data_IF_808134821095
#
_entry.id   IF_808134821095
#
_cell.length_a   1.000
_cell.length_b   1.000
_cell.length_c   1.000
_cell.angle_alpha   90.00
_cell.angle_beta   90.00
_cell.angle_gamma   90.00
#
_symmetry.space_group_name_H-M   'P 1'
#
loop_
_entity.id
_entity.type
_entity.pdbx_description
1 polymer ?
#
# COMPACT_ATOMS: atom_id res chain seq x y z
N UNK A 1 -2.29 22.26 -9.37
CA UNK A 1 -1.69 22.84 -10.54
C UNK A 1 -2.45 21.77 -11.68
N UNK A 2 -2.53 20.66 -11.58
CA UNK A 2 -3.67 19.57 -12.48
C UNK A 2 -4.57 20.13 -12.45
N UNK A 3 -5.36 20.62 -11.55
CA UNK A 3 -6.72 21.40 -11.73
C UNK A 3 -6.95 22.35 -12.05
N UNK A 4 -6.04 23.48 -12.14
CA UNK A 4 -5.71 24.49 -13.04
C UNK A 4 -5.86 24.20 -13.88
N UNK A 5 -5.06 23.17 -14.60
CA UNK A 5 -5.50 23.00 -16.37
C UNK A 5 -5.81 22.05 -16.50
N UNK A 6 -6.71 21.79 -17.05
CA UNK A 6 -7.67 19.98 -17.30
C UNK A 6 -6.62 19.52 -18.60
N UNK A 7 -5.90 20.06 -19.47
CA UNK A 7 -5.09 19.85 -20.68
C UNK A 7 -4.27 19.14 -20.83
N UNK A 8 -3.50 18.84 -19.12
CA UNK A 8 -2.31 18.01 -18.87
C UNK A 8 -3.00 16.12 -18.39
N UNK A 9 -2.57 15.30 -19.01
CA UNK A 9 -3.12 14.10 -19.14
C UNK A 9 -2.31 13.63 -17.93
N UNK A 10 -1.31 13.67 -17.55
CA UNK A 10 -0.39 13.56 -16.96
C UNK A 10 0.67 14.46 -16.12
N UNK A 11 0.81 14.20 -14.73
CA UNK A 11 1.75 15.16 -13.88
C UNK A 11 3.41 15.24 -14.73
N UNK A 12 3.96 14.71 -15.48
CA UNK A 12 5.27 14.87 -16.28
C UNK A 12 4.73 15.92 -17.20
N UNK A 13 3.61 16.36 -18.10
CA UNK A 13 2.89 16.93 -19.00
C UNK A 13 3.31 18.50 -18.11
N UNK A 14 3.24 18.68 -17.42
CA UNK A 14 3.13 20.12 -16.29
C UNK A 14 4.66 19.72 -16.30
N UNK A 15 5.64 19.14 -16.01
CA UNK A 15 6.68 19.06 -15.68
C UNK A 15 7.58 19.71 -16.84
N UNK A 16 7.36 19.30 -17.91
CA UNK A 16 7.24 19.96 -19.06
C UNK A 16 7.51 21.43 -19.38
N UNK A 17 6.50 21.42 -19.12
CA UNK A 17 5.72 23.12 -18.98
C UNK A 17 6.13 23.90 -17.88
N UNK A 18 6.28 23.92 -16.37
CA UNK A 18 6.95 24.58 -15.86
C UNK A 18 8.38 24.67 -15.44
N UNK A 19 9.06 23.41 -15.73
CA UNK A 19 10.08 22.91 -15.56
C UNK A 19 11.38 23.03 -16.83
N UNK A 20 11.11 21.94 -17.49
CA UNK A 20 11.80 21.56 -19.13
C UNK A 20 11.58 20.10 -19.48
N UNK A 21 11.81 20.21 -20.29
CA UNK A 21 11.30 19.41 -21.24
C UNK A 21 12.44 17.55 -20.93
N UNK A 22 13.81 18.46 -20.57
CA UNK A 22 14.60 16.98 -20.14
C UNK A 22 13.87 16.55 -18.79
N UNK A 23 13.85 17.52 -17.63
CA UNK A 23 12.97 16.92 -16.40
C UNK A 23 11.57 16.30 -16.62
N UNK A 24 10.93 16.49 -17.73
CA UNK A 24 9.79 15.68 -17.71
C UNK A 24 10.08 14.24 -18.27
N UNK A 25 11.44 13.84 -19.60
CA UNK A 25 12.03 13.66 -20.10
C UNK A 25 12.45 12.08 -18.60
N UNK A 26 12.97 12.46 -17.93
CA UNK A 26 13.63 11.52 -16.45
C UNK A 26 12.65 11.47 -15.83
N UNK A 27 11.68 12.30 -15.10
CA UNK A 27 10.78 12.31 -14.42
C UNK A 27 9.55 10.42 -15.13
N UNK A 28 9.30 11.01 -16.05
CA UNK A 28 8.52 9.84 -17.18
C UNK A 28 9.54 8.79 -17.06
N UNK A 29 11.06 8.63 -17.19
CA UNK A 29 11.63 7.26 -16.96
C UNK A 29 11.34 7.11 -16.09
N UNK A 30 12.17 7.48 -14.81
CA UNK A 30 11.97 7.09 -13.39
C UNK A 30 11.02 6.36 -12.88
N UNK A 31 9.71 7.40 -12.90
CA UNK A 31 8.38 6.56 -12.53
C UNK A 31 7.85 5.77 -13.08
N UNK A 32 8.04 5.52 -14.40
CA UNK A 32 7.92 4.06 -15.39
C UNK A 32 9.05 3.40 -14.45
N UNK A 33 9.98 3.41 -14.49
CA UNK A 33 11.15 2.21 -13.76
C UNK A 33 10.88 1.78 -12.51
N UNK A 34 9.98 2.98 -11.48
CA UNK A 34 9.65 2.36 -10.53
C UNK A 34 8.20 1.36 -10.36
N UNK A 35 7.72 2.02 -10.85
CA UNK A 35 6.39 0.98 -11.31
C UNK A 35 7.11 -0.56 -11.53
N UNK A 36 7.95 -0.50 -12.75
CA UNK A 36 8.13 -1.66 -12.69
C UNK A 36 8.87 -2.70 -11.67
N UNK A 37 9.49 -2.30 -11.24
CA UNK A 37 10.50 -2.44 -10.16
C UNK A 37 9.43 -2.93 -8.93
N UNK A 38 7.86 -2.05 -8.69
CA UNK A 38 7.15 -2.33 -7.66
C UNK A 38 6.29 -3.47 -7.89
N UNK A 39 5.52 -3.88 -9.35
CA UNK A 39 5.56 -4.92 -10.12
C UNK A 39 5.89 -6.42 -9.95
N UNK A 40 7.80 -6.27 -9.82
CA UNK A 40 8.16 -7.15 -9.70
C UNK A 40 8.08 -7.53 -8.22
N UNK A 41 8.50 -6.75 -7.07
CA UNK A 41 8.43 -6.64 -5.96
C UNK A 41 7.08 -7.64 -5.38
N UNK A 42 6.09 -7.03 -5.88
CA UNK A 42 4.55 -7.76 -5.64
C UNK A 42 4.04 -9.21 -5.93
N UNK A 43 4.32 -9.63 -7.14
CA UNK A 43 5.03 -10.55 -7.65
C UNK A 43 5.99 -11.56 -6.91
N UNK A 44 7.00 -11.59 -7.07
CA UNK A 44 8.03 -12.07 -5.66
C UNK A 44 6.69 -12.52 -4.21
N UNK A 45 6.39 -11.79 -3.67
CA UNK A 45 5.53 -10.93 -2.82
C UNK A 45 4.42 -12.08 -2.53
N UNK A 46 3.82 -12.45 -4.07
CA UNK A 46 2.75 -13.30 -4.07
C UNK A 46 3.03 -14.96 -4.10
N UNK A 47 4.11 -15.41 -5.17
CA UNK A 47 4.59 -16.27 -4.40
C UNK A 47 4.92 -16.79 -3.18
N UNK A 48 5.48 -15.89 -2.15
CA UNK A 48 5.88 -16.27 -1.23
C UNK A 48 4.79 -16.31 -0.29
N UNK A 49 3.79 -15.42 -0.73
CA UNK A 49 2.28 -16.06 0.42
C UNK A 49 1.63 -17.32 -0.25
N UNK A 50 1.91 -17.99 -1.50
CA UNK A 50 0.97 -19.33 -2.04
C UNK A 50 1.89 -20.08 -1.15
N UNK A 51 3.49 -20.14 -1.10
CA UNK A 51 4.18 -20.94 -0.85
C UNK A 51 3.51 -21.06 1.13
N UNK A 52 2.87 -20.37 1.63
CA UNK A 52 2.57 -20.39 3.21
C UNK A 52 1.20 -21.49 3.31
N UNK A 53 0.77 -21.85 2.12
CA UNK A 53 -0.07 -22.57 1.88
C UNK A 53 0.23 -24.03 1.09
N UNK A 54 0.86 -23.91 -0.07
CA UNK A 54 1.46 -24.45 -0.89
C UNK A 54 2.89 -24.63 -0.89
N UNK A 55 3.37 -25.14 0.18
CA UNK A 55 5.08 -25.27 0.39
C UNK A 55 6.11 -25.72 -0.92
N UNK A 56 5.37 -26.79 -1.32
CA UNK A 56 6.23 -27.70 -2.44
C UNK A 56 5.85 -26.86 -3.37
N UNK A 57 5.42 -25.27 -4.06
CA UNK A 57 4.78 -24.91 -5.50
C UNK A 57 5.85 -23.93 -5.62
N UNK A 58 7.11 -24.12 -6.40
CA UNK A 58 7.71 -23.32 -6.98
C UNK A 58 7.31 -21.64 -7.06
N UNK A 59 8.17 -20.60 -6.54
CA UNK A 59 8.18 -19.47 -6.33
C UNK A 59 7.37 -18.57 -7.58
N UNK A 60 7.91 -19.51 -8.90
CA UNK A 60 7.70 -18.75 -10.36
C UNK A 60 6.25 -19.03 -10.66
N UNK A 61 5.86 -19.80 -10.76
CA UNK A 61 4.24 -20.35 -10.86
C UNK A 61 3.44 -19.33 -10.59
N UNK A 62 2.66 -19.43 -8.96
CA UNK A 62 1.97 -18.12 -8.78
C UNK A 62 2.07 -17.07 -9.51
N UNK A 63 3.33 -16.15 -9.67
CA UNK A 63 4.29 -15.40 -10.43
C UNK A 63 3.28 -15.05 -11.88
N UNK A 64 3.70 -16.25 -12.95
CA UNK A 64 3.23 -16.74 -14.05
C UNK A 64 1.55 -16.03 -14.13
N UNK A 65 0.83 -16.95 -13.27
CA UNK A 65 -0.53 -17.05 -12.90
C UNK A 65 -0.73 -15.81 -12.80
N UNK A 66 -0.45 -14.76 -12.04
CA UNK A 66 -0.83 -13.46 -11.45
C UNK A 66 -0.40 -13.00 -12.97
N UNK A 67 0.47 -12.46 -13.59
CA UNK A 67 0.77 -11.86 -15.08
C UNK A 67 -0.25 -12.22 -16.03
N UNK A 68 -0.54 -13.39 -16.09
CA UNK A 68 -1.51 -14.22 -16.97
C UNK A 68 -2.81 -13.36 -16.63
N UNK A 69 -3.25 -13.59 -15.60
CA UNK A 69 -4.46 -13.22 -15.12
C UNK A 69 -4.55 -11.40 -15.29
N UNK A 70 -3.60 -10.83 -15.00
CA UNK A 70 -3.36 -9.61 -14.84
C UNK A 70 -3.17 -8.90 -16.71
N UNK A 71 -2.58 -9.66 -17.14
CA UNK A 71 -2.78 -9.32 -18.89
C UNK A 71 -4.21 -9.36 -19.17
N UNK A 72 -5.09 -10.58 -19.15
CA UNK A 72 -6.32 -10.88 -19.50
C UNK A 72 -7.51 -9.88 -18.86
N UNK A 73 -6.73 -9.60 -17.78
CA UNK A 73 -7.69 -8.07 -17.25
C UNK A 73 -7.31 -6.94 -18.02
N UNK A 74 -6.30 -6.43 -18.38
CA UNK A 74 -5.98 -5.63 -18.79
C UNK A 74 -6.48 -5.56 -20.45
N UNK A 75 -6.54 -6.81 -20.88
CA UNK A 75 -6.84 -6.69 -22.54
C UNK A 75 -8.93 -6.51 -22.39
N UNK A 76 -9.20 -6.69 -21.42
CA UNK A 76 -11.06 -6.44 -21.34
C UNK A 76 -11.06 -4.87 -21.61
N UNK A 77 -12.11 -4.60 -21.87
CA UNK A 77 -12.54 -2.88 -21.75
C UNK A 77 -12.46 -2.22 -20.37
N UNK A 78 -12.15 -0.98 -20.61
CA UNK A 78 -11.26 -0.17 -19.32
C UNK A 78 -12.94 0.19 -18.72
N UNK A 79 -13.86 0.23 -18.79
CA UNK A 79 -15.04 0.14 -18.08
C UNK A 79 -15.06 -1.10 -17.21
N UNK A 80 -14.54 -2.12 -17.48
CA UNK A 80 -14.80 -3.56 -16.62
C UNK A 80 -13.77 -3.32 -16.14
N UNK A 81 -12.19 -3.13 -16.93
CA UNK A 81 -11.60 -3.34 -15.59
C UNK A 81 -11.66 -1.81 -14.46
N UNK A 82 -12.57 -0.67 -14.62
CA UNK A 82 -12.68 -0.59 -13.13
C UNK A 82 -13.70 -0.88 -12.01
N UNK A 83 -14.17 -1.41 -12.52
CA UNK A 83 -15.19 -2.49 -11.84
C UNK A 83 -14.52 -3.30 -11.02
N UNK A 84 -13.61 -3.85 -11.35
CA UNK A 84 -12.76 -5.42 -11.24
C UNK A 84 -11.89 -4.43 -10.11
N UNK A 85 -11.09 -3.25 -10.71
CA UNK A 85 -10.64 -2.54 -9.67
C UNK A 85 -10.89 -2.43 -8.23
N UNK A 86 -12.50 -1.36 -8.60
CA UNK A 86 -13.18 -0.98 -7.00
C UNK A 86 -13.49 -2.50 -6.39
N UNK A 87 -13.91 -3.84 -6.50
CA UNK A 87 -14.14 -4.84 -6.49
C UNK A 87 -13.13 -5.32 -5.66
N UNK A 88 -11.70 -4.83 -6.14
CA UNK A 88 -10.51 -5.60 -5.35
C UNK A 88 -10.21 -4.53 -4.29
N UNK A 89 -10.20 -3.27 -4.21
CA UNK A 89 -10.10 -2.16 -3.38
C UNK A 89 -11.04 -2.38 -1.80
N UNK A 90 -12.73 -2.74 -2.66
CA UNK A 90 -13.54 -3.25 -1.41
C UNK A 90 -12.99 -3.77 -0.66
N UNK A 91 -12.68 -5.39 -0.92
CA UNK A 91 -12.26 -6.29 -0.64
C UNK A 91 -11.22 -5.90 0.59
N UNK A 92 -9.76 -5.38 -0.01
CA UNK A 92 -8.84 -4.86 1.01
C UNK A 92 -9.17 -4.31 2.06
N UNK A 93 -10.03 -3.36 1.76
CA UNK A 93 -11.06 -1.94 2.74
C UNK A 93 -11.45 -3.02 3.85
N UNK A 94 -12.48 -3.81 3.57
CA UNK A 94 -13.12 -4.49 4.31
C UNK A 94 -11.62 -5.64 5.45
N UNK A 95 -11.04 -5.80 4.30
CA UNK A 95 -9.71 -6.69 4.89
C UNK A 95 -9.32 -6.12 5.86
N UNK A 96 -8.63 -4.94 6.09
CA UNK A 96 -8.03 -3.87 6.82
C UNK A 96 -9.30 -3.91 8.31
N UNK A 97 -9.97 -3.40 8.43
CA UNK A 97 -11.14 -3.25 8.75
C UNK A 97 -11.70 -4.53 9.75
N UNK A 98 -11.74 -5.33 9.29
CA UNK A 98 -12.13 -6.27 10.41
C UNK A 98 -10.49 -7.08 11.03
N UNK A 99 -9.44 -7.08 10.51
CA UNK A 99 -8.35 -6.98 11.06
C UNK A 99 -8.21 -5.89 12.41
N UNK A 100 -8.56 -4.71 12.24
CA UNK A 100 -8.96 -3.69 13.23
C UNK A 100 -9.83 -3.89 14.12
N UNK A 101 -11.35 -4.38 13.90
CA UNK A 101 -11.88 -4.86 14.91
C UNK A 101 -11.66 -5.97 15.03
N UNK A 102 -11.11 -7.37 14.90
CA UNK A 102 -10.61 -8.37 15.56
C UNK A 102 -9.70 -8.17 16.64
N UNK A 103 -8.72 -6.72 15.99
CA UNK A 103 -7.37 -6.61 17.50
C UNK A 103 -8.30 -5.88 18.22
N UNK A 104 -8.87 -5.02 17.85
CA UNK A 104 -9.61 -4.83 19.02
C UNK A 104 -9.98 -5.35 20.27
N UNK A 105 -11.02 -6.42 19.56
CA UNK A 105 -11.43 -7.38 20.61
C UNK A 105 -10.80 -7.63 21.09
N UNK A 106 -9.84 -8.65 20.72
CA UNK A 106 -8.46 -9.30 21.46
C UNK A 106 -7.96 -8.47 22.38
N UNK A 107 -7.67 -7.06 22.31
CA UNK A 107 -7.17 -5.97 23.26
C UNK A 107 -8.16 -5.72 24.32
N UNK A 108 -9.89 -6.03 24.04
CA UNK A 108 -10.80 -5.89 25.36
C UNK A 108 -10.53 -6.96 25.98
N UNK A 109 -10.74 -8.41 25.32
CA UNK A 109 -10.65 -9.58 26.26
C UNK A 109 -9.08 -10.00 26.91
N UNK A 110 -8.57 -8.57 26.38
CA UNK A 110 -7.07 -9.70 26.74
C UNK A 110 -6.69 -10.79 26.75
N UNK A 111 -6.86 -11.35 25.37
CA UNK A 111 -6.55 -12.26 24.74
C UNK A 111 -5.02 -12.85 25.10
N UNK A 112 -4.61 -14.14 25.50
CA UNK A 112 -3.08 -14.79 25.48
C UNK A 112 -3.15 -15.95 24.30
N UNK A 113 -1.89 -15.23 23.70
CA UNK A 113 -1.47 -16.11 22.59
C UNK A 113 -1.14 -17.42 23.15
N UNK A 114 -1.22 -18.64 22.07
CA UNK A 114 -0.56 -19.97 22.65
C UNK A 114 1.27 -19.62 23.72
N UNK A 115 1.90 -18.76 22.91
CA UNK A 115 3.09 -18.63 23.26
C UNK A 115 3.31 -17.37 24.67
N UNK A 116 2.10 -17.34 24.85
CA UNK A 116 2.02 -16.77 26.53
C UNK A 116 1.68 -15.22 26.33
N UNK A 117 1.98 -14.11 25.23
CA UNK A 117 1.60 -12.97 25.18
C UNK A 117 0.23 -12.31 25.40
N UNK A 118 0.25 -11.55 26.03
CA UNK A 118 -1.47 -10.72 26.24
C UNK A 118 -1.15 -9.79 25.27
N UNK A 119 -2.38 -9.71 24.50
CA UNK A 119 -2.88 -8.50 23.81
C UNK A 119 -2.79 -7.47 24.41
N UNK A 120 -1.99 -6.40 24.57
CA UNK A 120 -2.30 -4.94 24.93
C UNK A 120 -1.57 -3.96 24.27
N UNK A 121 -2.06 -2.67 24.43
CA UNK A 121 -1.78 -1.93 23.60
C UNK A 121 0.15 -1.23 24.85
N UNK A 122 0.12 -1.70 25.59
CA UNK A 122 1.99 -1.53 26.04
C UNK A 122 2.68 -2.60 25.57
N UNK A 123 2.71 -3.03 24.52
CA UNK A 123 3.16 -4.00 23.74
C UNK A 123 4.31 -3.13 22.99
N UNK A 124 3.51 -1.85 22.18
CA UNK A 124 3.92 -1.27 21.78
C UNK A 124 5.58 -0.06 22.44
N UNK A 125 4.83 0.05 23.91
CA UNK A 125 6.70 0.60 23.92
C UNK A 125 7.28 -0.20 25.19
N UNK A 126 6.73 -1.63 25.66
CA UNK A 126 7.47 -2.13 26.41
C UNK A 126 8.97 -3.36 26.08
N UNK A 127 8.85 -2.88 24.76
CA UNK A 127 10.13 -3.58 24.16
C UNK A 127 11.03 -2.39 23.67
N UNK A 128 11.49 -1.76 24.25
CA UNK A 128 12.76 -0.67 23.77
C UNK A 128 11.70 0.10 23.71
N UNK A 129 10.85 0.97 24.04
CA UNK A 129 10.19 1.97 23.82
C UNK A 129 10.10 2.51 22.18
N UNK A 130 9.78 3.97 21.99
CA UNK A 130 9.41 4.13 20.67
C UNK A 130 10.63 4.36 19.51
N UNK A 131 11.73 4.23 20.06
CA UNK A 131 13.47 4.19 19.31
C UNK A 131 14.29 3.13 19.53
N UNK A 132 13.16 1.88 19.57
CA UNK A 132 14.02 0.52 20.03
C UNK A 132 14.93 -0.25 19.38
N UNK A 133 15.04 0.03 17.73
CA UNK A 133 16.18 0.10 17.69
C UNK A 133 17.02 1.13 17.48
N UNK A 134 17.13 2.45 17.89
CA UNK A 134 17.87 3.67 18.33
C UNK A 134 17.58 4.03 17.07
N UNK A 135 18.68 5.42 16.74
CA UNK A 135 18.59 6.32 14.92
C UNK A 135 18.24 5.42 14.56
N UNK A 136 19.74 4.70 14.29
CA UNK A 136 19.69 4.37 12.40
C UNK A 136 18.81 3.48 12.42
N UNK A 137 17.72 2.92 13.07
CA UNK A 137 16.66 1.98 12.81
C UNK A 137 15.31 2.62 12.55
N UNK A 138 15.39 4.06 13.12
CA UNK A 138 14.18 5.08 13.42
C UNK A 138 14.78 5.70 11.31
N UNK A 139 15.57 5.79 11.11
CA UNK A 139 16.23 6.29 10.00
C UNK A 139 15.71 5.16 8.64
N UNK A 140 15.94 3.90 8.26
CA UNK A 140 15.84 3.25 7.99
C UNK A 140 14.24 2.80 7.98
N UNK A 141 13.41 3.11 8.91
CA UNK A 141 12.31 2.92 8.49
C UNK A 141 11.49 3.70 7.44
N UNK A 142 12.19 4.77 7.22
CA UNK A 142 11.77 5.73 6.30
C UNK A 142 11.49 5.21 5.10
N UNK A 143 12.76 4.45 5.08
CA UNK A 143 12.37 3.43 3.44
C UNK A 143 10.99 2.96 3.32
N UNK A 144 11.14 2.28 4.21
CA UNK A 144 9.55 1.95 4.38
C UNK A 144 8.43 2.33 4.55
N UNK A 145 8.62 3.48 4.65
CA UNK A 145 7.33 4.54 5.20
C UNK A 145 6.76 5.32 3.57
N UNK A 146 8.47 5.47 2.88
CA UNK A 146 8.19 6.12 1.78
C UNK A 146 7.52 4.86 0.58
N UNK A 147 7.65 3.92 0.96
CA UNK A 147 7.19 2.95 -0.11
C UNK A 147 5.70 2.53 -0.15
N UNK A 148 5.65 2.84 1.83
CA UNK A 148 3.72 2.96 1.95
C UNK A 148 2.99 4.10 0.90
N UNK A 149 3.78 4.35 0.96
CA UNK A 149 3.06 6.06 0.48
C UNK A 149 2.58 5.85 -1.22
N UNK A 150 3.52 4.96 -1.74
CA UNK A 150 3.41 4.81 -3.05
C UNK A 150 2.58 4.56 -4.00
N UNK A 151 1.72 5.31 -4.77
CA UNK A 151 0.72 5.43 -5.46
C UNK A 151 -0.42 6.47 -4.91
N UNK A 152 -0.54 7.10 -4.03
CA UNK A 152 -1.29 8.35 -3.87
C UNK A 152 -0.76 9.08 -4.72
N UNK A 153 -0.14 9.63 -5.77
CA UNK A 153 -0.22 10.39 -6.77
C UNK A 153 -0.60 9.71 -7.92
N UNK A 154 -1.47 8.84 -7.81
CA UNK A 154 -2.20 8.27 -8.74
C UNK A 154 -3.75 8.99 -9.07
N UNK A 155 -4.09 9.69 -7.97
CA UNK A 155 -5.16 10.46 -7.77
C UNK A 155 -4.89 11.79 -8.59
N UNK A 156 -3.56 12.26 -9.05
CA UNK A 156 -3.27 13.00 -10.30
C UNK A 156 -3.43 12.70 -11.54
N UNK A 157 -2.82 11.23 -11.58
CA UNK A 157 -2.83 10.76 -13.25
C UNK A 157 -4.32 10.50 -13.62
N UNK A 158 -5.04 9.71 -13.08
CA UNK A 158 -6.68 10.28 -12.94
C UNK A 158 -7.33 10.73 -13.07
N UNK A 159 -6.65 12.14 -13.15
CA UNK A 159 -7.46 13.54 -13.16
C UNK A 159 -8.31 13.72 -14.34
N UNK A 160 -7.44 13.06 -15.98
CA UNK A 160 -7.68 12.91 -17.07
C UNK A 160 -8.76 12.45 -17.30
N UNK A 161 -8.74 10.56 -16.42
CA UNK A 161 -10.09 9.84 -16.77
C UNK A 161 -11.32 10.17 -15.72
N UNK A 162 -10.93 10.99 -14.91
CA UNK A 162 -12.16 11.17 -13.97
C UNK A 162 -13.59 11.84 -14.59
N UNK A 163 -14.69 11.56 -14.45
CA UNK A 163 -15.97 12.13 -14.45
C UNK A 163 -16.24 13.29 -13.75
N UNK A 164 -15.71 14.95 -14.15
CA UNK A 164 -16.33 15.67 -12.85
C UNK A 164 -14.80 16.08 -12.09
N UNK A 165 -13.79 16.06 -12.26
CA UNK A 165 -12.59 16.13 -11.78
C UNK A 165 -12.55 17.60 -10.89
N UNK A 166 -12.78 18.28 -11.01
CA UNK A 166 -12.87 19.44 -10.35
C UNK A 166 -13.29 19.36 -9.24
N UNK A 167 -14.43 18.19 -8.98
CA UNK A 167 -15.22 18.26 -7.83
C UNK A 167 -14.66 17.37 -7.31
N UNK A 168 -14.63 15.89 -7.89
CA UNK A 168 -14.07 14.17 -7.45
C UNK A 168 -12.83 14.60 -6.52
N UNK A 169 -11.56 15.12 -7.47
CA UNK A 169 -10.60 15.17 -7.05
C UNK A 169 -10.10 15.63 -5.43
N UNK A 170 -10.49 17.13 -5.55
CA UNK A 170 -10.54 17.50 -4.06
C UNK A 170 -11.05 16.50 -3.33
N UNK A 171 -11.97 15.84 -2.84
CA UNK A 171 -12.69 15.26 -2.09
C UNK A 171 -11.90 14.01 -2.19
N UNK A 172 -11.29 13.55 -2.75
CA UNK A 172 -10.31 12.00 -2.65
C UNK A 172 -8.94 13.06 -2.30
N UNK A 173 -8.42 13.72 -2.29
CA UNK A 173 -7.16 14.37 -2.00
C UNK A 173 -8.22 14.92 -0.23
N UNK A 174 -8.72 15.06 0.28
CA UNK A 174 -9.42 15.44 1.26
C UNK A 174 -9.99 14.01 2.39
N UNK A 175 -9.85 13.08 1.73
CA UNK A 175 -10.39 11.93 2.10
C UNK A 175 -8.64 11.09 2.69
N UNK A 176 -7.69 11.11 2.05
CA UNK A 176 -6.25 10.95 2.19
C UNK A 176 -6.05 10.96 3.69
N UNK A 177 -6.09 11.68 4.35
CA UNK A 177 -5.46 11.79 5.87
C UNK A 177 -6.15 10.98 6.87
N UNK A 178 -7.58 11.27 6.13
CA UNK A 178 -8.67 9.85 7.32
C UNK A 178 -8.26 8.44 6.94
N UNK A 179 -8.22 8.06 5.93
CA UNK A 179 -7.41 6.67 4.75
C UNK A 179 -6.21 6.27 5.63
N UNK A 180 -5.57 7.76 5.82
CA UNK A 180 -4.00 7.23 6.63
C UNK A 180 -3.94 6.99 7.92
N UNK A 181 -5.00 7.94 8.07
CA UNK A 181 -5.19 7.61 10.07
C UNK A 181 -5.60 6.10 10.31
N UNK A 182 -6.90 5.75 9.55
CA UNK A 182 -7.30 4.32 9.87
C UNK A 182 -6.57 3.17 9.57
N UNK A 183 -6.35 3.26 7.84
CA UNK A 183 -5.77 2.03 7.34
C UNK A 183 -4.42 1.66 7.66
N UNK A 184 -3.83 3.12 7.64
CA UNK A 184 -2.05 2.74 8.41
C UNK A 184 -1.74 2.79 9.94
N UNK A 185 -2.38 3.90 10.39
CA UNK A 185 -2.03 3.84 11.58
C UNK A 185 -3.01 3.40 12.49
N UNK A 186 -3.90 3.21 12.52
CA UNK A 186 -5.19 2.11 13.24
C UNK A 186 -4.50 0.54 12.95
N UNK A 187 -4.41 0.08 11.48
CA UNK A 187 -3.88 -1.30 11.74
C UNK A 187 -2.53 -1.98 12.15
N UNK A 188 -1.05 -0.44 11.94
CA UNK A 188 -0.08 -0.59 12.49
C UNK A 188 -0.35 -1.04 14.43
N UNK A 189 -1.09 0.30 14.63
CA UNK A 189 -1.40 0.22 15.96
C UNK A 189 -2.27 -1.23 16.65
N UNK A 190 -3.02 -1.81 16.02
CA UNK A 190 -3.61 -2.94 16.40
C UNK A 190 -2.74 -4.52 16.40
N UNK A 191 -1.78 -4.68 15.30
CA UNK A 191 -0.74 -5.20 14.68
C UNK A 191 0.22 -5.29 16.04
N UNK A 192 0.54 -3.97 16.28
CA UNK A 192 1.77 -4.51 17.36
C UNK A 192 1.63 -4.76 18.75
N UNK A 193 -0.02 -3.99 18.76
CA UNK A 193 -0.66 -4.36 20.33
C UNK A 193 -0.82 -5.98 20.51
N UNK A 194 -1.20 -6.53 19.31
CA UNK A 194 -1.53 -8.20 19.50
C UNK A 194 -0.19 -8.97 19.96
N UNK A 195 0.94 -8.28 18.67
CA UNK A 195 2.65 -8.52 19.19
C UNK A 195 3.55 -7.90 19.07
N UNK A 196 4.24 -8.27 19.96
CA UNK A 196 5.31 -7.19 19.78
C UNK A 196 6.77 -7.19 18.94
N UNK A 197 7.20 -6.29 18.67
CA UNK A 197 7.94 -6.41 17.44
C UNK A 197 9.10 -7.02 17.68
N UNK A 198 9.85 -7.19 19.17
CA UNK A 198 11.15 -8.49 18.99
C UNK A 198 10.38 -10.02 18.78
N UNK A 199 9.35 -10.32 18.65
CA UNK A 199 9.04 -11.46 18.78
C UNK A 199 8.34 -12.23 16.96
N UNK A 200 8.47 -10.92 16.33
CA UNK A 200 8.27 -11.16 15.17
C UNK A 200 9.75 -12.06 14.49
N UNK A 201 9.82 -12.96 13.92
CA UNK A 201 10.53 -13.61 13.15
C UNK A 201 10.44 -12.72 11.59
N UNK A 202 11.39 -12.45 10.85
CA UNK A 202 11.46 -11.59 9.77
C UNK A 202 11.74 -12.80 8.71
N UNK A 203 12.07 -14.09 9.01
CA UNK A 203 11.81 -15.22 8.18
C UNK A 203 10.93 -16.38 8.36
N UNK A 204 9.64 -16.09 9.12
CA UNK A 204 8.13 -16.92 9.41
C UNK A 204 7.49 -16.87 8.58
#
# INVERSE_FOLDING_TARGET
>A
LLLADLHYNSFVDAIRDYLASRAAFITGWTYWLCWVAIAMAEITAIGMYVQLWLPNCPQWVPGLITLAVLLCVNLITVGAFGEVESWFALIKIFAILLLIAIGVGMMLVRFKSPNGIVTSPSNLISHGGFFATGLDGFLKSFQMVIFSFAGIEMVGMTAAETANPRKVIPKAINDIPVRILLFYIGALFVIMSIYPWNRLDPNS
#
